data_IF_799286350918
#
_entry.id   IF_799286350918
#
_cell.length_a   1.000
_cell.length_b   1.000
_cell.length_c   1.000
_cell.angle_alpha   90.00
_cell.angle_beta   90.00
_cell.angle_gamma   90.00
#
_symmetry.space_group_name_H-M   'P 1'
#
loop_
_entity.id
_entity.type
_entity.pdbx_description
1 polymer ?
#
# COMPACT_ATOMS: atom_id res chain seq x y z
N UNK A 1 58.38 7.11 33.52
CA UNK A 1 57.23 6.31 32.83
C UNK A 1 56.05 6.14 31.95
N UNK A 2 56.95 6.30 30.79
CA UNK A 2 56.33 6.01 29.36
C UNK A 2 55.11 4.85 29.00
N UNK A 3 53.69 6.17 28.70
CA UNK A 3 52.64 5.11 28.26
C UNK A 3 52.40 4.88 26.97
N UNK A 4 52.94 3.54 26.62
CA UNK A 4 52.58 3.12 25.32
C UNK A 4 51.16 3.35 24.80
N UNK A 5 50.86 4.14 23.89
CA UNK A 5 50.24 3.81 22.97
C UNK A 5 49.69 2.69 21.99
N UNK A 6 48.95 2.01 22.50
CA UNK A 6 48.46 0.61 21.88
C UNK A 6 48.14 1.51 20.04
N UNK A 7 48.63 0.62 19.31
CA UNK A 7 48.43 0.94 17.21
C UNK A 7 47.55 0.03 17.17
N UNK A 8 46.30 0.46 16.75
CA UNK A 8 45.60 -0.42 16.10
C UNK A 8 45.82 -0.87 15.51
N UNK A 9 45.76 -2.31 14.79
CA UNK A 9 45.58 -3.56 14.14
C UNK A 9 45.80 -3.05 12.48
N UNK A 10 46.02 -3.34 11.24
CA UNK A 10 45.30 -3.09 9.85
C UNK A 10 43.76 -3.74 9.56
N UNK A 11 43.29 -5.03 10.59
CA UNK A 11 42.28 -5.46 10.33
C UNK A 11 41.22 -4.73 11.39
N UNK A 12 41.95 -3.91 12.31
CA UNK A 12 40.24 -2.81 13.13
C UNK A 12 40.47 -1.66 12.09
N UNK A 13 41.21 -1.27 11.49
CA UNK A 13 41.09 -0.17 10.28
C UNK A 13 40.35 -0.06 9.21
N UNK A 14 40.52 -1.69 8.96
CA UNK A 14 39.71 -1.78 7.87
C UNK A 14 38.28 -2.17 8.28
N UNK A 15 37.61 -2.32 9.27
CA UNK A 15 36.08 -2.38 9.54
C UNK A 15 35.40 -0.73 9.88
N UNK A 16 36.28 0.21 9.94
CA UNK A 16 36.22 1.54 9.93
C UNK A 16 35.68 2.65 9.06
N UNK A 17 36.02 1.91 7.86
CA UNK A 17 35.92 2.85 6.41
C UNK A 17 35.46 2.64 5.36
N UNK A 18 34.07 1.62 5.41
CA UNK A 18 33.17 1.88 4.25
C UNK A 18 32.05 2.12 4.65
N UNK A 19 32.14 3.43 4.37
CA UNK A 19 30.43 4.35 4.15
C UNK A 19 29.58 2.99 3.05
N UNK A 20 28.54 2.53 3.73
CA UNK A 20 28.07 1.76 2.78
C UNK A 20 27.34 2.75 1.97
N UNK A 21 27.92 2.37 0.76
CA UNK A 21 26.88 2.53 -0.97
C UNK A 21 25.37 2.50 -0.90
N UNK A 22 24.58 3.44 -0.56
CA UNK A 22 22.91 3.41 -0.83
C UNK A 22 23.03 2.66 -1.99
N UNK A 23 22.09 2.01 -2.51
CA UNK A 23 22.10 1.28 -3.13
C UNK A 23 21.19 2.65 -4.37
N UNK A 24 20.55 2.34 -5.20
CA UNK A 24 19.76 3.01 -6.42
C UNK A 24 18.42 3.58 -5.86
N UNK A 25 17.59 2.68 -5.49
CA UNK A 25 16.85 2.18 -5.00
C UNK A 25 16.66 3.33 -3.75
N UNK A 26 17.84 3.00 -2.77
CA UNK A 26 17.78 3.72 -1.69
C UNK A 26 17.86 5.11 -1.48
N UNK A 27 18.60 5.76 -2.61
CA UNK A 27 18.77 6.83 -2.85
C UNK A 27 17.63 7.56 -3.17
N UNK A 28 16.66 6.96 -4.52
CA UNK A 28 15.91 7.45 -4.84
C UNK A 28 14.45 7.82 -3.64
N UNK A 29 14.56 6.87 -2.79
CA UNK A 29 13.98 7.22 -1.22
C UNK A 29 14.06 7.62 -0.56
N UNK A 30 15.21 8.43 -0.35
CA UNK A 30 15.81 9.52 0.46
C UNK A 30 15.51 10.54 -0.36
N UNK A 31 15.72 10.95 -1.63
CA UNK A 31 15.66 12.28 -2.58
C UNK A 31 14.40 12.62 -2.00
N UNK A 32 13.06 10.99 -2.26
CA UNK A 32 11.18 11.41 -2.04
C UNK A 32 11.17 12.11 -0.36
N UNK A 33 12.07 11.45 0.31
CA UNK A 33 11.91 11.52 1.65
C UNK A 33 12.34 13.07 2.07
N UNK A 34 13.19 13.39 1.72
CA UNK A 34 13.97 14.59 2.31
C UNK A 34 12.37 15.97 1.18
N UNK A 35 12.24 15.45 -0.23
CA UNK A 35 11.30 16.56 -0.73
C UNK A 35 9.68 16.19 0.05
N UNK A 36 9.30 15.19 0.68
CA UNK A 36 8.20 15.54 1.87
C UNK A 36 8.14 15.57 2.88
N UNK A 37 9.38 15.46 3.94
CA UNK A 37 10.20 16.66 4.79
C UNK A 37 10.00 18.06 4.71
N UNK A 38 10.80 18.81 3.60
CA UNK A 38 10.40 20.02 2.98
C UNK A 38 9.30 20.70 2.87
N UNK A 39 8.35 20.02 1.96
CA UNK A 39 7.12 20.50 1.35
C UNK A 39 6.29 20.26 1.43
N UNK A 40 5.24 20.73 2.68
CA UNK A 40 3.77 20.68 3.17
C UNK A 40 3.22 19.75 2.09
N UNK A 41 2.00 18.67 2.03
CA UNK A 41 1.49 18.42 0.70
C UNK A 41 0.45 19.37 0.27
N UNK A 42 0.16 19.39 -0.68
CA UNK A 42 -1.00 20.23 -1.18
C UNK A 42 -2.05 19.06 -1.79
N UNK A 43 -3.18 19.57 -2.18
CA UNK A 43 -4.50 19.13 -2.67
C UNK A 43 -4.27 18.08 -3.47
N UNK A 44 -3.13 18.26 -4.11
CA UNK A 44 -2.87 17.22 -5.40
C UNK A 44 -2.14 15.71 -5.07
N UNK A 45 -1.64 15.96 -3.99
CA UNK A 45 -0.78 14.97 -3.45
C UNK A 45 -1.52 13.67 -2.48
N UNK A 46 -3.36 14.59 -1.96
CA UNK A 46 -3.68 13.90 -1.26
C UNK A 46 -4.38 12.58 -1.67
N UNK A 47 -3.86 11.49 -1.29
CA UNK A 47 -4.61 10.01 -2.01
C UNK A 47 -5.43 9.66 -0.38
N UNK A 48 -6.65 8.85 -1.29
CA UNK A 48 -7.40 8.05 -0.02
C UNK A 48 -7.55 6.34 -0.33
N UNK A 49 -7.78 5.56 1.19
CA UNK A 49 -7.97 4.89 0.90
C UNK A 49 -9.18 4.05 1.63
N UNK A 50 -9.72 3.29 1.94
CA UNK A 50 -10.73 2.34 3.12
C UNK A 50 -10.04 2.19 4.29
N UNK A 51 -10.46 2.93 5.27
CA UNK A 51 -10.29 2.66 6.82
C UNK A 51 -9.67 1.28 7.09
N UNK A 52 -10.62 -0.15 6.50
CA UNK A 52 -10.58 -1.31 6.90
C UNK A 52 -8.88 -2.28 6.41
N UNK A 53 -8.64 -1.48 5.02
CA UNK A 53 -7.69 -1.52 4.15
C UNK A 53 -6.82 -1.14 4.68
N UNK A 54 -6.36 -0.18 5.83
CA UNK A 54 -5.30 0.32 6.77
C UNK A 54 -5.23 -0.85 7.53
N UNK A 55 -5.97 -1.13 8.21
CA UNK A 55 -6.02 -2.08 9.51
C UNK A 55 -5.28 -3.59 8.80
N UNK A 56 -6.13 -4.04 7.55
CA UNK A 56 -5.82 -5.56 7.21
C UNK A 56 -5.58 -5.48 5.77
N UNK A 57 -4.89 -5.65 5.16
CA UNK A 57 -4.35 -5.66 3.71
C UNK A 57 -4.53 -6.94 2.90
N UNK A 58 -4.71 -6.84 1.99
CA UNK A 58 -4.61 -8.05 0.62
C UNK A 58 -3.81 -8.72 1.20
N UNK A 59 -3.49 -9.68 0.45
CA UNK A 59 -2.17 -10.60 0.08
C UNK A 59 -1.00 -9.76 -0.69
N UNK A 60 0.14 -10.07 0.43
CA UNK A 60 1.26 -9.75 -0.44
C UNK A 60 1.98 -9.92 -1.57
N UNK A 61 1.74 -11.83 -1.09
CA UNK A 61 2.13 -12.75 -2.54
C UNK A 61 0.60 -13.63 -3.37
N UNK A 62 1.05 -13.98 -4.49
CA UNK A 62 0.03 -14.76 -5.08
C UNK A 62 -0.60 -16.12 -4.21
N UNK A 63 -1.62 -16.19 -3.88
CA UNK A 63 -1.99 -17.82 -3.06
C UNK A 63 -2.56 -18.39 -4.22
N UNK A 64 -2.99 -19.79 -3.78
CA UNK A 64 -3.82 -20.86 -5.07
C UNK A 64 -5.17 -20.66 -4.48
N UNK A 65 -5.05 -20.31 -3.22
CA UNK A 65 -6.62 -20.57 -2.88
C UNK A 65 -7.30 -19.66 -3.55
N UNK A 66 -8.89 -19.87 -3.90
CA UNK A 66 -9.82 -18.95 -4.21
C UNK A 66 -10.25 -17.52 -3.25
N UNK A 67 -9.52 -18.01 -2.06
CA UNK A 67 -10.33 -16.98 -0.80
C UNK A 67 -9.35 -16.83 -0.12
N UNK A 68 -8.82 -15.54 0.39
CA UNK A 68 -8.23 -15.02 1.42
C UNK A 68 -9.14 -14.38 2.58
N UNK A 69 -8.24 -14.42 3.83
CA UNK A 69 -9.16 -14.10 4.86
C UNK A 69 -8.04 -13.01 5.78
N UNK A 70 -8.30 -12.45 6.00
CA UNK A 70 -7.57 -11.86 7.43
C UNK A 70 -7.97 -11.09 8.53
N UNK A 71 -7.93 -11.22 9.72
CA UNK A 71 -8.50 -10.28 10.90
C UNK A 71 -7.19 -9.88 11.71
N UNK A 72 -7.50 -9.09 12.07
CA UNK A 72 -6.59 -8.17 12.87
C UNK A 72 -7.39 -7.28 14.33
N UNK A 73 -7.50 -7.61 15.34
CA UNK A 73 -8.82 -7.19 16.21
C UNK A 73 -9.80 -7.45 16.12
N UNK A 74 -10.68 -5.98 15.49
CA UNK A 74 -11.87 -5.86 15.29
C UNK A 74 -12.15 -5.72 13.65
N UNK A 75 -10.80 -5.48 13.01
CA UNK A 75 -11.07 -5.36 11.43
C UNK A 75 -10.54 -6.64 10.75
N UNK A 76 -11.40 -6.91 9.72
CA UNK A 76 -11.05 -7.93 8.67
C UNK A 76 -11.70 -7.93 7.24
N UNK A 77 -10.86 -8.53 6.48
CA UNK A 77 -11.08 -9.13 5.11
C UNK A 77 -11.49 -10.26 4.94
N UNK A 78 -12.00 -10.58 3.86
CA UNK A 78 -12.15 -11.63 3.07
C UNK A 78 -12.25 -11.04 1.61
N UNK A 79 -11.66 -11.69 0.85
CA UNK A 79 -11.65 -11.32 -0.64
C UNK A 79 -11.29 -12.88 -1.37
N UNK A 80 -12.96 -12.86 -2.52
CA UNK A 80 -13.14 -14.04 -3.12
C UNK A 80 -12.50 -13.70 -4.56
N UNK A 81 -11.99 -14.84 -5.22
CA UNK A 81 -11.91 -14.61 -6.61
C UNK A 81 -13.07 -14.39 -7.48
N UNK A 82 -13.23 -13.72 -8.29
CA UNK A 82 -14.40 -14.28 -9.29
C UNK A 82 -13.84 -14.13 -11.14
N UNK A 83 -15.05 -13.96 -11.95
CA UNK A 83 -14.99 -14.64 -12.82
C UNK A 83 -14.90 -13.35 -14.12
N UNK A 84 -14.23 -13.09 -15.09
CA UNK A 84 -14.44 -11.61 -15.72
C UNK A 84 -14.12 -11.93 -17.30
N UNK A 85 -15.01 -11.50 -18.23
CA UNK A 85 -14.73 -11.77 -19.47
C UNK A 85 -13.38 -10.99 -20.30
N UNK A 86 -12.69 -11.79 -20.62
CA UNK A 86 -11.69 -10.83 -21.86
C UNK A 86 -11.53 -11.00 -23.37
N UNK A 87 -13.15 -11.15 -23.77
CA UNK A 87 -12.98 -10.93 -25.07
C UNK A 87 -13.39 -12.24 -25.78
N UNK A 88 -13.13 -13.08 -24.67
CA UNK A 88 -13.18 -14.70 -25.58
C UNK A 88 -14.34 -15.87 -24.68
N UNK A 89 -14.51 -14.86 -23.53
CA UNK A 89 -15.56 -15.54 -22.71
C UNK A 89 -14.84 -15.51 -21.18
N UNK A 90 -15.67 -16.38 -20.00
CA UNK A 90 -15.86 -15.89 -19.17
C UNK A 90 -14.13 -16.60 -18.53
N UNK A 91 -12.88 -15.80 -18.05
CA UNK A 91 -11.98 -16.60 -17.37
C UNK A 91 -11.59 -16.06 -16.09
N UNK A 92 -11.38 -17.45 -14.94
CA UNK A 92 -11.37 -17.18 -13.72
C UNK A 92 -10.28 -16.75 -13.55
N UNK A 93 -10.11 -15.81 -12.63
CA UNK A 93 -9.34 -14.77 -12.00
C UNK A 93 -8.89 -14.71 -10.52
N UNK A 94 -7.30 -14.90 -10.56
CA UNK A 94 -6.70 -14.77 -9.01
C UNK A 94 -7.25 -13.83 -8.26
N UNK A 95 -7.13 -14.03 -6.66
CA UNK A 95 -7.15 -12.98 -5.15
C UNK A 95 -6.44 -12.15 -5.88
N UNK A 96 -6.73 -11.04 -5.82
CA UNK A 96 -5.65 -9.73 -6.07
C UNK A 96 -4.91 -9.64 -4.96
N UNK A 97 -3.28 -9.25 -5.60
CA UNK A 97 -2.37 -9.51 -4.66
C UNK A 97 -0.98 -8.62 -4.96
N UNK A 98 -0.36 -8.51 -3.99
CA UNK A 98 0.97 -7.70 -4.27
C UNK A 98 0.35 -5.95 -4.13
N UNK A 99 1.78 -5.28 -5.10
CA UNK A 99 1.56 -3.67 -4.79
C UNK A 99 0.57 -3.26 -5.93
N UNK A 100 0.62 -3.44 -7.03
CA UNK A 100 -0.48 -3.08 -8.32
C UNK A 100 -1.57 -2.31 -7.48
N UNK A 101 -2.60 -3.58 -6.82
CA UNK A 101 -3.91 -3.58 -6.70
C UNK A 101 -4.11 -2.41 -5.08
N UNK A 102 -3.03 -2.50 -4.42
CA UNK A 102 -3.12 -1.17 -3.19
C UNK A 102 -2.84 0.11 -4.21
N UNK A 103 -1.83 0.35 -4.70
CA UNK A 103 -2.17 1.54 -5.78
C UNK A 103 -2.83 1.94 -6.50
N UNK A 104 -3.71 1.15 -7.17
CA UNK A 104 -4.65 0.70 -7.84
C UNK A 104 -6.28 1.73 -6.98
N UNK A 105 -6.09 0.66 -6.01
CA UNK A 105 -7.62 1.14 -5.08
C UNK A 105 -7.30 2.67 -4.22
N UNK A 106 -6.01 2.37 -4.36
CA UNK A 106 -5.80 4.08 -3.50
C UNK A 106 -6.15 5.20 -4.72
N UNK A 107 -5.64 4.89 -6.24
CA UNK A 107 -5.52 6.18 -6.86
C UNK A 107 -7.13 6.16 -7.64
N UNK A 108 -7.76 5.03 -7.53
CA UNK A 108 -9.11 4.95 -7.96
C UNK A 108 -10.26 5.41 -6.59
N UNK A 109 -9.78 4.98 -6.05
CA UNK A 109 -10.34 6.12 -4.15
C UNK A 109 -10.45 7.21 -4.18
N UNK A 110 -8.89 7.93 -4.26
CA UNK A 110 -8.72 9.05 -4.60
C UNK A 110 -9.67 10.46 -5.58
N UNK A 111 -9.41 9.02 -6.64
CA UNK A 111 -10.39 10.08 -7.72
C UNK A 111 -11.51 10.54 -7.70
N UNK A 112 -12.51 8.68 -7.19
CA UNK A 112 -13.66 9.01 -6.47
C UNK A 112 -14.03 9.89 -5.31
N UNK A 113 -13.19 10.06 -4.68
CA UNK A 113 -13.65 11.05 -3.23
C UNK A 113 -12.98 12.41 -3.75
N UNK A 114 -12.43 12.82 -4.69
CA UNK A 114 -11.78 14.28 -5.00
C UNK A 114 -12.95 14.93 -6.36
N UNK A 115 -13.84 13.52 -7.35
CA UNK A 115 -14.47 14.18 -8.01
C UNK A 115 -15.77 13.85 -7.77
N UNK A 116 -16.14 13.28 -6.64
CA UNK A 116 -17.36 12.54 -6.20
C UNK A 116 -18.18 11.47 -7.53
N UNK A 117 -17.35 10.68 -7.94
CA UNK A 117 -17.89 10.30 -9.54
C UNK A 117 -17.25 8.73 -8.99
N UNK A 118 -18.21 7.77 -9.03
CA UNK A 118 -18.04 6.19 -9.37
C UNK A 118 -17.47 5.78 -10.32
N UNK A 119 -17.50 6.48 -11.64
CA UNK A 119 -16.83 6.78 -12.91
C UNK A 119 -15.71 7.33 -13.04
N UNK A 120 -14.36 6.12 -13.11
CA UNK A 120 -13.21 6.58 -13.45
C UNK A 120 -12.61 6.34 -14.22
N UNK A 121 -11.79 7.22 -15.37
CA UNK A 121 -11.02 7.22 -15.95
C UNK A 121 -10.02 6.12 -15.75
N UNK A 122 -9.59 5.02 -16.18
CA UNK A 122 -8.64 4.24 -16.41
C UNK A 122 -7.54 3.77 -17.75
N UNK A 123 -8.08 5.00 -18.43
CA UNK A 123 -7.26 4.92 -19.86
C UNK A 123 -7.81 3.61 -20.86
N UNK A 124 -7.34 3.34 -22.22
CA UNK A 124 -7.52 2.44 -22.93
C UNK A 124 -6.45 0.93 -22.97
N UNK A 125 -6.03 0.83 -22.03
CA UNK A 125 -4.74 0.27 -21.10
C UNK A 125 -4.23 0.35 -20.07
N UNK A 126 -3.61 -0.83 -20.09
CA UNK A 126 -2.83 -0.73 -18.75
C UNK A 126 -1.70 0.48 -18.88
N UNK A 127 -0.88 0.33 -20.03
CA UNK A 127 -0.25 0.88 -20.25
C UNK A 127 -0.28 2.26 -19.83
N UNK A 128 -1.69 3.13 -20.17
CA UNK A 128 -1.97 4.35 -19.86
C UNK A 128 -2.24 4.48 -18.75
N UNK A 129 -3.55 3.66 -17.72
CA UNK A 129 -3.36 3.50 -16.75
C UNK A 129 -2.23 3.62 -15.66
N UNK A 130 -1.29 2.86 -16.00
CA UNK A 130 0.20 3.09 -15.25
C UNK A 130 1.03 4.36 -14.95
N UNK A 131 0.51 5.33 -15.99
CA UNK A 131 0.88 6.37 -16.41
C UNK A 131 0.19 7.14 -15.79
N UNK A 132 -0.92 7.45 -15.67
CA UNK A 132 -2.17 7.80 -14.65
C UNK A 132 -1.75 8.01 -13.28
N UNK A 133 -1.40 6.40 -12.94
CA UNK A 133 -1.52 5.86 -11.19
C UNK A 133 -0.11 6.36 -10.92
N UNK A 134 1.09 6.49 -11.20
CA UNK A 134 2.58 6.61 -11.39
C UNK A 134 2.93 7.82 -11.88
N UNK A 135 2.17 8.21 -12.72
CA UNK A 135 3.14 9.82 -13.23
C UNK A 135 4.32 9.70 -14.74
N UNK A 136 4.24 10.27 -15.61
CA UNK A 136 5.05 10.48 -16.99
C UNK A 136 6.63 9.23 -16.43
N UNK A 137 6.95 9.74 -15.74
CA UNK A 137 8.58 8.99 -15.80
C UNK A 137 8.39 7.91 -15.68
N UNK A 138 7.64 7.42 -15.29
CA UNK A 138 7.43 5.63 -15.28
C UNK A 138 7.61 4.60 -16.83
N UNK A 139 9.30 4.85 -17.24
CA UNK A 139 9.34 3.67 -18.15
C UNK A 139 8.97 2.41 -17.79
N UNK A 140 7.65 2.07 -18.16
CA UNK A 140 7.33 0.81 -18.25
C UNK A 140 7.39 0.49 -19.40
N UNK A 141 8.33 -1.03 -18.37
CA UNK A 141 8.72 -2.67 -18.81
C UNK A 141 7.41 -3.06 -19.04
N UNK A 142 7.27 -4.14 -20.06
CA UNK A 142 6.18 -5.14 -20.41
C UNK A 142 6.03 -6.00 -19.49
N UNK A 143 6.53 -6.41 -18.35
CA UNK A 143 6.53 -6.91 -17.48
C UNK A 143 5.23 -6.64 -16.27
N UNK A 144 5.76 -4.85 -16.02
CA UNK A 144 4.55 -4.19 -15.01
C UNK A 144 3.26 -4.12 -15.93
N UNK A 145 3.31 -3.71 -17.04
CA UNK A 145 2.07 -3.82 -17.94
C UNK A 145 1.07 -4.94 -17.63
N UNK A 146 1.64 -6.23 -17.83
CA UNK A 146 1.67 -7.40 -18.09
C UNK A 146 0.37 -7.83 -16.00
N UNK A 147 1.85 -7.52 -15.16
CA UNK A 147 1.31 -7.53 -13.74
C UNK A 147 -0.14 -6.61 -13.30
N UNK A 148 0.04 -5.28 -14.05
CA UNK A 148 -0.86 -4.40 -13.66
C UNK A 148 -2.34 -4.58 -14.32
N UNK A 149 -2.14 -5.45 -15.64
CA UNK A 149 -3.52 -5.65 -16.27
C UNK A 149 -4.04 -6.89 -15.81
N UNK A 150 -3.39 -7.69 -15.28
CA UNK A 150 -3.61 -8.97 -14.40
C UNK A 150 -3.91 -8.74 -13.13
N UNK A 151 -3.88 -7.71 -12.22
CA UNK A 151 -3.98 -7.22 -11.12
C UNK A 151 -5.46 -6.40 -11.26
N UNK A 152 -5.44 -5.99 -12.03
CA UNK A 152 -7.06 -5.02 -12.32
C UNK A 152 -8.45 -5.99 -12.60
N UNK A 153 -7.95 -6.90 -13.89
CA UNK A 153 -8.86 -7.89 -13.80
C UNK A 153 -9.04 -8.68 -12.16
N UNK A 154 -8.05 -9.23 -11.91
CA UNK A 154 -8.71 -9.93 -10.61
C UNK A 154 -8.88 -8.73 -9.59
N UNK A 155 -8.65 -7.09 -9.52
CA UNK A 155 -9.42 -6.53 -8.61
C UNK A 155 -10.75 -6.42 -9.29
N UNK A 156 -11.57 -6.17 -10.59
CA UNK A 156 -12.50 -6.00 -10.67
C UNK A 156 -13.66 -7.19 -10.60
N UNK A 157 -12.48 -8.22 -11.21
CA UNK A 157 -13.52 -9.69 -10.44
C UNK A 157 -13.88 -9.90 -9.34
N UNK A 158 -13.09 -9.66 -8.07
CA UNK A 158 -13.32 -10.12 -6.67
C UNK A 158 -14.33 -9.41 -6.43
N UNK A 159 -14.77 -10.35 -5.38
CA UNK A 159 -15.97 -9.86 -4.42
C UNK A 159 -15.15 -9.91 -2.99
N UNK A 160 -15.55 -8.37 -2.29
CA UNK A 160 -14.78 -7.75 -1.19
C UNK A 160 -15.97 -7.67 -0.03
N UNK A 161 -15.70 -8.21 0.82
CA UNK A 161 -16.02 -8.28 2.14
C UNK A 161 -14.84 -7.29 3.31
N UNK A 162 -15.74 -6.48 4.09
CA UNK A 162 -14.91 -5.88 4.96
C UNK A 162 -15.72 -5.63 6.41
N UNK A 163 -14.96 -6.11 7.09
CA UNK A 163 -15.51 -6.06 8.86
C UNK A 163 -14.78 -5.20 9.83
N UNK A 164 -15.54 -4.57 10.36
CA UNK A 164 -15.40 -3.67 11.74
C UNK A 164 -16.38 -3.41 12.31
N UNK A 165 -16.00 -4.16 13.70
CA UNK A 165 -16.56 -3.67 14.99
C UNK A 165 -18.84 -4.49 15.01
N UNK A 166 -18.78 -5.45 14.41
CA UNK A 166 -19.67 -5.91 13.46
C UNK A 166 -20.63 -5.39 12.46
N UNK A 167 -20.38 -4.45 12.02
CA UNK A 167 -20.43 -4.03 10.67
C UNK A 167 -19.93 -4.44 9.59
N UNK A 168 -20.45 -5.04 8.15
CA UNK A 168 -19.94 -5.43 7.90
C UNK A 168 -20.19 -4.91 5.99
N UNK A 169 -19.40 -4.51 5.42
CA UNK A 169 -19.81 -3.70 4.11
C UNK A 169 -19.66 -6.03 3.38
N UNK A 170 -20.22 -5.75 2.56
CA UNK A 170 -20.89 -7.24 1.39
C UNK A 170 -20.71 -6.88 -0.03
N UNK A 171 -19.57 -6.92 -0.77
CA UNK A 171 -19.59 -6.71 -2.30
C UNK A 171 -18.46 -6.61 -2.80
N UNK A 172 -19.23 -6.29 -4.29
CA UNK A 172 -17.61 -6.14 -5.51
C UNK A 172 -17.52 -5.30 -5.09
N UNK A 173 -16.29 -4.19 -5.49
CA UNK A 173 -15.57 -2.59 -5.31
C UNK A 173 -15.97 -2.12 -6.58
N UNK A 174 -15.98 -3.42 -8.09
CA UNK A 174 -16.11 -2.59 -9.13
C UNK A 174 -17.62 -2.93 -9.91
N UNK A 175 -18.75 -2.17 -9.95
CA UNK A 175 -19.90 -2.38 -10.90
C UNK A 175 -19.37 -3.07 -12.35
N UNK A 176 -18.32 -2.51 -12.82
CA UNK A 176 -17.82 -2.56 -14.52
C UNK A 176 -17.19 -2.47 -14.88
N UNK A 177 -16.19 -3.23 -15.75
CA UNK A 177 -14.86 -2.93 -15.92
C UNK A 177 -14.78 -3.41 -17.41
N UNK A 178 -14.25 -2.55 -18.32
CA UNK A 178 -13.95 -3.09 -19.80
C UNK A 178 -12.62 -3.60 -19.88
N UNK A 179 -12.31 -4.66 -19.86
CA UNK A 179 -10.98 -5.59 -19.99
C UNK A 179 -10.36 -4.76 -20.92
N UNK A 180 -8.68 -4.76 -20.47
CA UNK A 180 -8.12 -4.18 -21.60
C UNK A 180 -7.79 -5.32 -22.05
N UNK A 181 -7.91 -5.89 -23.28
CA UNK A 181 -7.69 -6.67 -24.37
C UNK A 181 -5.93 -6.41 -24.82
N UNK A 182 -5.34 -7.61 -25.17
CA UNK A 182 -4.01 -7.36 -25.98
C UNK A 182 -4.23 -7.04 -27.68
N UNK A 183 -3.54 -6.54 -27.82
CA UNK A 183 -3.55 -5.57 -29.01
C UNK A 183 -3.51 -7.08 -30.21
N UNK A 184 -3.37 -8.79 -29.64
CA UNK A 184 -3.41 -9.48 -30.49
C UNK A 184 -4.53 -10.00 -30.72
N UNK A 185 -5.66 -9.93 -29.66
CA UNK A 185 -6.99 -10.26 -29.66
C UNK A 185 -8.00 -9.28 -30.01
N UNK A 186 -7.70 -8.14 -30.27
CA UNK A 186 -8.51 -6.87 -30.42
C UNK A 186 -8.25 -6.23 -31.87
N UNK A 187 -8.73 -6.57 -33.12
CA UNK A 187 -8.81 -6.40 -34.15
C UNK A 187 -9.56 -4.46 -34.39
N UNK A 188 -10.27 -4.22 -33.14
CA UNK A 188 -10.85 -2.89 -33.25
C UNK A 188 -10.28 -2.74 -31.92
N UNK A 189 -10.36 -0.97 -31.78
CA UNK A 189 -10.32 -0.37 -30.43
C UNK A 189 -11.78 -0.60 -29.86
N UNK A 190 -11.77 -0.78 -28.30
CA UNK A 190 -12.69 -0.72 -27.88
C UNK A 190 -13.78 0.62 -27.94
N UNK A 191 -14.94 0.19 -28.29
CA UNK A 191 -15.97 1.21 -28.11
C UNK A 191 -16.40 2.08 -27.00
N UNK A 192 -16.12 2.13 -26.22
CA UNK A 192 -16.24 2.60 -25.20
C UNK A 192 -14.79 2.85 -24.67
N UNK A 193 -14.79 4.45 -23.77
CA UNK A 193 -13.72 5.01 -22.86
C UNK A 193 -13.08 3.79 -22.36
N UNK A 194 -11.67 4.08 -21.75
CA UNK A 194 -11.42 3.27 -20.36
C UNK A 194 -11.50 3.76 -18.97
N UNK A 195 -13.31 3.23 -18.99
CA UNK A 195 -13.55 3.73 -17.58
C UNK A 195 -14.03 2.77 -16.97
N UNK A 196 -13.54 2.63 -15.49
CA UNK A 196 -13.97 1.74 -14.45
C UNK A 196 -15.50 2.28 -13.75
N UNK A 197 -16.51 1.65 -13.60
CA UNK A 197 -17.52 1.89 -12.35
C UNK A 197 -17.21 1.05 -11.22
N UNK A 198 -16.92 2.26 -9.96
CA UNK A 198 -17.24 1.51 -8.30
C UNK A 198 -18.79 1.32 -8.45
N UNK A 199 -18.62 0.29 -7.71
CA UNK A 199 -20.64 -0.29 -7.29
C UNK A 199 -20.85 1.04 -6.53
N UNK A 200 -22.32 1.51 -6.80
CA UNK A 200 -22.73 2.12 -5.63
C UNK A 200 -22.34 2.35 -4.24
N UNK A 201 -22.68 0.87 -3.40
CA UNK A 201 -22.26 0.58 -2.02
C UNK A 201 -20.78 0.82 -1.53
N UNK A 202 -19.51 0.35 -2.53
CA UNK A 202 -18.40 0.41 -2.40
C UNK A 202 -17.92 2.02 -2.01
N UNK A 203 -19.11 2.92 -3.09
CA UNK A 203 -18.53 4.46 -3.00
C UNK A 203 -18.62 4.89 -1.76
N UNK A 204 -20.01 4.59 -1.57
CA UNK A 204 -20.99 4.93 -0.23
C UNK A 204 -20.19 4.75 1.00
N UNK A 205 -20.17 3.40 0.84
CA UNK A 205 -18.42 3.55 2.08
C UNK A 205 -17.34 4.10 2.08
N UNK A 206 -17.09 3.99 1.10
CA UNK A 206 -15.43 4.58 0.55
C UNK A 206 -16.05 6.71 1.63
N UNK A 207 -16.66 7.11 0.93
CA UNK A 207 -16.83 8.37 1.15
C UNK A 207 -17.18 8.54 2.99
N UNK A 208 -17.53 7.85 3.53
CA UNK A 208 -17.68 7.80 4.88
C UNK A 208 -16.45 7.52 5.49
N UNK A 209 -15.80 6.34 5.17
CA UNK A 209 -14.31 5.36 5.65
C UNK A 209 -13.04 5.63 5.19
N UNK A 210 -12.91 6.99 4.13
CA UNK A 210 -11.96 7.32 3.58
C UNK A 210 -10.69 7.85 4.86
N UNK A 211 -9.77 7.50 4.08
CA UNK A 211 -8.09 7.90 4.96
C UNK A 211 -7.28 8.84 4.04
N UNK A 212 -7.16 9.74 4.09
CA UNK A 212 -6.33 10.26 3.70
C UNK A 212 -4.76 9.80 3.76
N UNK A 213 -4.35 10.01 2.90
CA UNK A 213 -2.83 9.37 2.46
C UNK A 213 -1.89 10.59 2.04
N UNK A 214 -0.80 10.47 2.24
CA UNK A 214 0.34 11.40 1.52
C UNK A 214 0.99 10.34 0.31
N UNK A 215 0.20 10.99 -1.26
CA UNK A 215 0.45 10.32 -2.26
C UNK A 215 1.90 9.70 -2.84
N UNK A 216 2.79 10.95 -2.54
CA UNK A 216 4.17 11.08 -2.46
C UNK A 216 5.12 9.89 -2.05
N UNK A 217 4.58 9.81 -0.32
CA UNK A 217 4.83 8.68 0.06
C UNK A 217 4.41 7.06 -0.02
N UNK A 218 2.90 7.19 -0.67
CA UNK A 218 2.47 5.92 -1.80
C UNK A 218 3.47 5.63 -3.03
N UNK A 219 3.79 6.73 -3.71
CA UNK A 219 5.50 6.57 -4.98
C UNK A 219 6.38 6.04 -3.95
N UNK A 220 6.93 6.51 -3.35
CA UNK A 220 8.27 6.31 -2.55
C UNK A 220 8.47 5.06 -2.25
N UNK A 221 7.27 4.35 -1.76
CA UNK A 221 6.95 2.76 -1.00
C UNK A 221 6.41 2.14 -1.89
N UNK A 222 6.36 2.24 -3.32
CA UNK A 222 5.56 1.43 -4.29
C UNK A 222 6.51 0.07 -4.65
N UNK A 223 7.69 -0.09 -4.19
CA UNK A 223 8.24 -1.40 -4.33
C UNK A 223 8.00 -2.56 -3.27
N UNK A 224 7.28 -2.34 -2.22
CA UNK A 224 7.04 -3.18 -1.56
C UNK A 224 5.20 -3.13 -0.65
N UNK A 225 4.48 -4.07 -1.32
CA UNK A 225 3.48 -4.15 -0.47
C UNK A 225 3.12 -4.27 0.74
N UNK A 226 4.48 -4.44 1.87
CA UNK A 226 4.53 -4.61 3.79
C UNK A 226 4.69 -2.86 3.51
N UNK A 227 5.32 -2.45 2.70
CA UNK A 227 5.67 -1.19 3.48
C UNK A 227 4.51 0.18 3.12
N UNK A 228 3.44 -0.73 1.98
CA UNK A 228 2.31 0.47 2.05
C UNK A 228 1.26 -0.08 2.93
N UNK A 229 1.36 -1.43 3.35
CA UNK A 229 0.32 -1.63 4.27
C UNK A 229 0.44 -0.62 5.68
N UNK A 230 1.95 -0.98 5.61
CA UNK A 230 2.75 -0.23 6.95
C UNK A 230 2.13 1.30 7.25
N UNK A 231 2.44 2.37 6.33
CA UNK A 231 2.40 3.42 6.17
C UNK A 231 0.89 3.65 6.08
N UNK A 232 0.03 2.77 5.53
CA UNK A 232 -1.59 2.88 5.63
C UNK A 232 -2.06 2.77 7.19
N UNK A 233 -1.80 1.85 7.52
CA UNK A 233 -1.73 1.39 8.88
C UNK A 233 -1.12 2.29 10.10
N UNK A 234 -0.05 3.30 10.02
CA UNK A 234 0.56 3.93 10.58
C UNK A 234 -0.47 5.22 10.99
N UNK A 235 -0.29 5.63 9.18
CA UNK A 235 -1.58 6.85 9.07
C UNK A 235 -2.98 7.51 9.40
N UNK A 236 -3.53 5.73 9.36
CA UNK A 236 -4.87 5.67 10.38
C UNK A 236 -4.79 5.34 11.79
N UNK A 237 -3.57 4.87 12.13
CA UNK A 237 -3.54 4.69 14.07
C UNK A 237 -2.91 5.66 14.38
N UNK A 238 -1.81 5.84 14.36
CA UNK A 238 -1.35 7.12 15.30
C UNK A 238 -1.53 8.23 15.78
N UNK A 239 -2.45 9.21 14.81
CA UNK A 239 -3.23 10.05 15.11
C UNK A 239 -4.63 9.79 16.02
N UNK A 240 -4.67 8.63 16.45
CA UNK A 240 -5.92 8.11 17.44
C UNK A 240 -5.12 7.78 18.86
N UNK A 241 -4.12 8.06 19.19
CA UNK A 241 -3.20 7.29 19.93
C UNK A 241 -3.38 8.71 20.84
N UNK A 242 -3.65 8.48 22.84
CA UNK A 242 -3.58 9.63 23.33
C UNK A 242 -2.65 9.09 24.87
N UNK A 243 -1.98 10.02 25.31
CA UNK A 243 -1.40 9.65 26.63
C UNK A 243 -0.42 9.06 26.15
N UNK A 244 0.08 8.04 26.96
CA UNK A 244 1.58 7.45 27.14
C UNK A 244 1.96 6.76 26.10
N UNK A 245 1.21 6.51 24.94
CA UNK A 245 1.74 5.47 24.08
C UNK A 245 1.19 3.83 24.17
N UNK A 246 0.77 2.74 23.35
CA UNK A 246 0.46 1.87 22.79
C UNK A 246 2.00 0.97 22.58
N UNK A 247 1.87 0.04 23.23
CA UNK A 247 3.05 -1.53 23.17
C UNK A 247 2.25 -2.22 22.00
N UNK A 248 2.96 -2.73 21.09
CA UNK A 248 2.43 -3.88 20.51
C UNK A 248 3.33 -4.60 20.41
N UNK A 249 3.07 -6.29 21.00
CA UNK A 249 4.13 -6.80 20.82
C UNK A 249 4.32 -7.73 19.27
N UNK A 250 5.23 -8.58 18.59
CA UNK A 250 5.75 -8.75 17.69
C UNK A 250 4.83 -9.59 16.55
N UNK A 251 4.20 -10.72 17.89
CA UNK A 251 3.31 -11.97 17.30
C UNK A 251 2.07 -11.05 17.51
N UNK A 252 1.52 -10.03 17.29
CA UNK A 252 0.21 -9.16 17.17
C UNK A 252 0.62 -8.53 15.68
N UNK A 253 1.77 -7.89 15.56
CA UNK A 253 1.74 -7.23 14.21
C UNK A 253 1.89 -8.29 13.23
N UNK A 254 2.77 -9.57 13.53
CA UNK A 254 2.73 -10.30 12.93
C UNK A 254 1.40 -10.59 12.11
N UNK A 255 0.56 -11.28 12.97
CA UNK A 255 -0.68 -11.45 12.28
C UNK A 255 -1.82 -10.96 12.20
N UNK A 256 -1.32 -9.43 12.15
CA UNK A 256 -1.75 -8.29 11.19
C UNK A 256 -1.45 -8.51 10.00
N UNK A 257 0.44 -8.92 9.59
CA UNK A 257 0.81 -8.11 8.61
C UNK A 257 1.00 -9.34 7.88
N UNK A 258 1.24 -10.62 8.45
CA UNK A 258 1.92 -11.69 7.90
C UNK A 258 1.59 -13.13 8.78
N UNK A 259 0.45 -13.48 8.81
CA UNK A 259 -0.39 -14.79 9.36
C UNK A 259 -0.14 -16.15 8.83
N UNK A 260 0.72 -15.65 7.03
CA UNK A 260 1.12 -16.79 6.76
C UNK A 260 2.69 -16.93 7.08
N UNK A 261 3.36 -16.72 7.59
CA UNK A 261 4.52 -16.92 8.58
C UNK A 261 4.48 -18.26 8.91
N UNK A 262 4.92 -19.34 8.55
CA UNK A 262 4.99 -20.28 9.56
C UNK A 262 5.84 -21.13 9.88
N UNK A 263 7.57 -20.71 9.60
CA UNK A 263 8.41 -21.20 9.98
C UNK A 263 8.42 -21.27 11.56
N UNK A 264 9.94 -21.78 12.30
CA UNK A 264 10.26 -22.53 13.49
C UNK A 264 10.15 -21.34 14.61
N UNK A 265 10.49 -20.20 13.97
CA UNK A 265 10.60 -18.73 15.16
C UNK A 265 9.93 -18.05 13.67
N UNK A 266 8.20 -17.75 13.45
CA UNK A 266 7.85 -17.07 12.84
C UNK A 266 7.95 -15.73 13.20
N UNK A 267 7.88 -15.35 14.47
CA UNK A 267 8.13 -13.63 14.90
C UNK A 267 9.46 -13.25 14.87
N UNK A 268 10.15 -13.81 15.03
CA UNK A 268 12.24 -13.40 14.55
C UNK A 268 12.00 -13.28 12.95
N UNK A 269 11.27 -14.12 12.31
CA UNK A 269 11.93 -14.19 10.82
C UNK A 269 10.87 -12.65 10.16
N UNK A 270 9.62 -12.65 10.50
CA UNK A 270 8.66 -11.74 10.54
C UNK A 270 9.45 -10.40 11.00
N UNK A 271 10.45 -10.45 12.03
CA UNK A 271 10.67 -8.80 12.56
C UNK A 271 12.12 -8.67 11.90
N UNK A 272 12.93 -9.71 11.34
CA UNK A 272 13.98 -9.79 10.03
C UNK A 272 13.24 -8.51 9.01
N UNK A 273 12.39 -8.69 8.23
CA UNK A 273 11.70 -8.07 7.06
C UNK A 273 10.81 -7.18 7.82
N UNK A 274 10.35 -6.63 8.70
CA UNK A 274 9.48 -5.34 8.94
C UNK A 274 9.95 -4.56 9.51
N UNK A 275 11.39 -4.56 10.18
CA UNK A 275 12.22 -3.47 11.08
C UNK A 275 12.98 -2.70 9.66
N UNK A 276 13.84 -3.33 8.66
CA UNK A 276 13.98 -2.31 7.39
C UNK A 276 12.72 -1.54 6.64
N UNK A 277 11.42 -2.43 6.71
CA UNK A 277 10.13 -1.82 6.15
C UNK A 277 10.02 -0.53 6.97
N UNK A 278 9.80 -0.85 8.11
CA UNK A 278 9.66 0.40 9.10
C UNK A 278 10.63 1.78 8.77
N UNK A 279 11.47 1.36 8.99
CA UNK A 279 12.53 2.70 8.30
C UNK A 279 12.23 3.10 7.22
N UNK A 280 11.99 2.22 6.47
CA UNK A 280 11.65 3.10 4.76
C UNK A 280 10.11 3.90 4.61
N UNK A 281 9.44 3.74 6.14
CA UNK A 281 7.86 4.33 6.07
C UNK A 281 8.27 5.24 7.33
N UNK A 282 8.99 5.22 7.97
CA UNK A 282 9.63 6.86 8.98
C UNK A 282 10.29 7.66 8.08
N UNK A 283 10.86 7.41 6.67
CA UNK A 283 11.51 8.30 6.25
C UNK A 283 10.28 9.06 5.67
N UNK A 284 9.36 8.21 4.94
CA UNK A 284 8.81 9.23 4.26
C UNK A 284 7.46 9.91 5.03
N UNK A 285 7.06 9.22 6.59
CA UNK A 285 6.50 9.76 7.56
C UNK A 285 7.44 10.14 8.70
N UNK A 286 7.99 11.32 8.25
CA UNK A 286 9.05 11.95 9.43
C UNK A 286 7.99 12.09 10.89
N UNK A 287 7.10 12.25 10.62
CA UNK A 287 5.97 12.64 11.90
C UNK A 287 5.70 11.46 12.66
N UNK A 288 5.62 10.23 12.37
CA UNK A 288 5.54 8.73 12.75
C UNK A 288 6.47 8.54 14.13
N UNK A 289 5.71 8.84 15.51
CA UNK A 289 7.01 8.35 16.01
C UNK A 289 6.23 6.78 17.09
N UNK A 290 7.50 6.18 16.38
CA UNK A 290 7.02 4.47 16.24
C UNK A 290 8.75 4.28 16.54
N UNK A 291 8.57 3.56 18.02
CA UNK A 291 10.03 3.18 18.70
C UNK A 291 9.95 1.44 18.94
N UNK A 292 10.71 1.07 18.77
CA UNK A 292 11.30 -0.41 19.15
C UNK A 292 12.06 -0.52 20.24
N UNK A 293 11.44 -1.80 21.02
CA UNK A 293 10.78 -1.65 22.73
C UNK A 293 11.17 -3.24 23.18
N UNK A 294 11.45 -4.09 24.16
CA UNK A 294 11.61 -5.27 24.47
C UNK A 294 10.21 -5.71 23.49
N UNK A 295 10.18 -6.99 22.92
CA UNK A 295 9.12 -7.59 22.65
C UNK A 295 7.73 -7.11 21.80
N UNK A 296 8.67 -5.39 20.81
CA UNK A 296 7.56 -4.98 19.94
C UNK A 296 7.83 -4.03 19.93
N UNK A 297 7.25 -3.00 19.63
CA UNK A 297 6.83 -1.93 18.90
C UNK A 297 6.16 -0.79 20.39
N UNK A 298 6.68 0.38 20.39
CA UNK A 298 5.91 1.22 21.26
C UNK A 298 5.22 2.24 19.79
N UNK A 299 3.99 2.54 20.05
CA UNK A 299 2.99 3.46 19.07
C UNK A 299 2.87 4.50 20.09
N UNK A 300 3.69 5.92 19.74
CA UNK A 300 3.12 7.22 20.16
C UNK A 300 2.09 8.38 19.06
N UNK A 301 1.02 8.96 19.80
CA UNK A 301 0.42 9.87 19.35
C UNK A 301 1.42 10.84 18.56
N UNK A 302 0.76 11.01 17.34
CA UNK A 302 1.20 11.91 16.17
C UNK A 302 0.42 11.96 15.27
N UNK A 303 0.73 13.57 14.52
CA UNK A 303 0.08 13.68 13.64
C UNK A 303 -0.30 12.80 12.49
N UNK A 304 -1.44 13.19 11.81
CA UNK A 304 -1.29 12.18 10.46
C UNK A 304 -0.32 12.57 9.23
N UNK A 305 -0.44 12.34 7.90
CA UNK A 305 0.56 12.37 7.13
C UNK A 305 -0.20 13.81 6.44
N UNK A 306 -1.43 13.77 6.24
CA UNK A 306 -1.91 15.00 5.50
C UNK A 306 -2.52 15.72 6.49
N UNK A 307 -2.22 16.93 6.96
CA UNK A 307 -2.95 17.49 8.14
C UNK A 307 -5.05 18.18 8.15
N UNK A 308 -5.36 17.81 8.74
CA UNK A 308 -6.58 18.28 9.12
C UNK A 308 -6.78 19.64 8.37
N UNK A 309 -7.29 20.14 7.36
CA UNK A 309 -7.17 21.74 6.94
C UNK A 309 -8.33 22.31 8.48
N UNK A 310 -7.76 23.80 8.40
CA UNK A 310 -9.07 24.19 9.25
C UNK A 310 -10.41 24.30 9.61
N UNK A 311 -11.40 24.09 10.13
CA UNK A 311 -12.48 24.64 9.29
C UNK A 311 -12.67 26.02 8.57
N UNK A 312 -13.10 26.10 7.16
CA UNK A 312 -12.90 27.09 6.61
C UNK A 312 -12.33 27.95 5.46
N UNK A 313 -11.39 27.01 5.31
CA UNK A 313 -10.65 26.99 4.05
C UNK A 313 -11.02 25.74 3.43
N UNK A 314 -12.51 26.14 2.13
CA UNK A 314 -12.96 25.48 1.11
C UNK A 314 -12.31 25.51 0.09
#
# INVERSE_FOLDING_TARGET
MAYAAEKATPAQKAKAGRAAVLSEQERKLLDKATTIASVPPTGEDMAFTHAVLCQVGLPRAKIEAREFMRQSGAAWINVQAGWLDEGRGPVQQPVPYGVMPRLALAWVSSYAKRHNTREIPIGDSAAEFLRLMLGEDTVAQGARHATLRKQMHALAACRLQLGFKGRTFNGQPVEQFDAWLSNRDAPQRPLWPGVMTLSEHYFNELQNSAVPLDNRALHALKGSALALDVYCWLAHRLHRIEGKGITLHWKSIREQFAQEYKGKDPDKDFKKEFLPVLRKVQAVYPAANVKQVTGGLLLIGSPPPIPKLPKGLK
#
